data_IF_280138496524
#
_entry.id   IF_280138496524
#
_cell.length_a   1.000
_cell.length_b   1.000
_cell.length_c   1.000
_cell.angle_alpha   90.00
_cell.angle_beta   90.00
_cell.angle_gamma   90.00
#
_symmetry.space_group_name_H-M   'P 1'
#
loop_
_entity.id
_entity.type
_entity.pdbx_description
1 polymer ?
#
# COMPACT_ATOMS: atom_id res chain seq x y z
N UNK A 1 15.34 29.35 -28.60
CA UNK A 1 16.58 30.05 -28.22
C UNK A 1 15.77 31.56 -28.05
N UNK A 2 15.34 31.98 -28.42
CA UNK A 2 15.32 33.81 -28.75
C UNK A 2 14.01 34.20 -27.92
N UNK A 3 12.90 33.32 -27.27
CA UNK A 3 11.94 33.54 -26.48
C UNK A 3 12.28 33.80 -25.11
N UNK A 4 13.36 32.84 -24.97
CA UNK A 4 13.90 32.68 -23.51
C UNK A 4 14.91 34.32 -23.06
N UNK A 5 15.80 34.80 -23.79
CA UNK A 5 16.51 36.20 -24.16
C UNK A 5 15.30 37.15 -24.06
N UNK A 6 14.37 36.84 -24.62
CA UNK A 6 13.04 37.97 -24.70
C UNK A 6 12.39 38.49 -23.22
N UNK A 7 12.18 37.19 -22.41
CA UNK A 7 11.71 36.87 -21.34
C UNK A 7 12.69 37.58 -20.75
N UNK A 8 14.10 37.01 -20.54
CA UNK A 8 14.94 37.68 -19.65
C UNK A 8 15.36 38.98 -19.82
N UNK A 9 15.28 39.71 -21.40
CA UNK A 9 15.30 41.16 -21.44
C UNK A 9 13.90 42.24 -20.75
N UNK A 10 12.54 41.22 -21.38
CA UNK A 10 11.44 41.74 -20.50
C UNK A 10 11.54 41.97 -19.20
N UNK A 11 12.27 40.87 -18.36
CA UNK A 11 11.78 40.82 -16.94
C UNK A 11 12.59 41.75 -16.31
N UNK A 12 14.13 41.52 -16.37
CA UNK A 12 15.36 42.90 -15.95
C UNK A 12 15.03 43.83 -16.13
N UNK A 13 14.23 44.67 -17.68
CA UNK A 13 13.41 45.97 -18.20
C UNK A 13 12.62 46.03 -16.55
N UNK A 14 11.70 45.31 -16.22
CA UNK A 14 10.95 45.78 -15.18
C UNK A 14 11.41 45.28 -13.80
N UNK A 15 12.67 44.44 -13.32
CA UNK A 15 13.44 44.76 -12.17
C UNK A 15 14.05 46.15 -12.21
N UNK A 16 14.85 47.00 -12.80
CA UNK A 16 15.63 48.34 -12.89
C UNK A 16 14.27 49.19 -12.92
N UNK A 17 13.04 49.01 -13.69
CA UNK A 17 11.92 50.03 -12.97
C UNK A 17 11.86 50.01 -11.65
N UNK A 18 11.22 48.74 -11.19
CA UNK A 18 11.00 49.05 -9.52
C UNK A 18 12.08 49.59 -9.15
N UNK A 19 12.97 48.82 -9.14
CA UNK A 19 14.33 49.44 -8.37
C UNK A 19 14.38 50.81 -8.38
N UNK A 20 14.09 51.42 -9.64
CA UNK A 20 14.34 53.14 -9.63
C UNK A 20 13.25 53.80 -8.74
N UNK A 21 11.77 53.03 -9.21
CA UNK A 21 10.33 53.54 -7.97
C UNK A 21 11.05 53.26 -6.93
N UNK A 22 11.57 52.23 -6.46
CA UNK A 22 11.64 52.08 -4.78
C UNK A 22 12.45 53.12 -4.49
N UNK A 23 13.82 53.50 -5.02
CA UNK A 23 14.37 54.21 -4.95
C UNK A 23 13.95 55.65 -4.59
N UNK A 24 12.81 56.37 -5.46
CA UNK A 24 12.46 57.30 -5.54
C UNK A 24 11.23 57.22 -3.81
N UNK A 25 10.49 56.04 -3.79
CA UNK A 25 9.65 55.94 -2.54
C UNK A 25 10.89 56.13 -1.02
N UNK A 26 11.78 55.51 -1.00
CA UNK A 26 12.63 55.58 -0.21
C UNK A 26 13.16 57.51 0.10
N UNK A 27 13.36 57.70 -1.46
CA UNK A 27 13.42 59.47 -1.06
C UNK A 27 12.31 60.39 -0.35
N UNK A 28 11.12 59.76 -0.76
CA UNK A 28 9.61 60.23 -0.47
C UNK A 28 9.14 60.10 1.04
N UNK A 29 10.21 59.27 1.52
CA UNK A 29 10.18 58.60 3.17
C UNK A 29 11.02 59.65 3.90
N UNK A 30 10.58 60.66 4.27
CA UNK A 30 11.75 61.79 4.75
C UNK A 30 12.02 61.41 6.14
N UNK A 31 10.97 60.42 7.04
CA UNK A 31 10.73 59.85 8.57
C UNK A 31 11.56 58.70 8.57
N UNK A 32 12.86 58.74 9.48
CA UNK A 32 13.70 58.04 9.93
C UNK A 32 12.91 56.58 11.03
N UNK A 33 11.74 56.98 11.49
CA UNK A 33 11.44 55.95 12.16
C UNK A 33 10.59 55.23 11.42
N UNK A 34 9.82 55.32 10.03
CA UNK A 34 9.16 54.79 9.31
C UNK A 34 9.29 54.16 8.02
N UNK A 35 10.86 54.81 7.66
CA UNK A 35 11.90 54.62 6.48
C UNK A 35 12.47 53.04 6.06
N UNK A 36 12.61 52.69 8.52
CA UNK A 36 13.28 51.37 8.09
C UNK A 36 12.47 49.91 8.14
N UNK A 37 11.02 50.45 7.91
CA UNK A 37 10.37 49.04 7.86
C UNK A 37 9.52 49.35 6.36
N UNK A 38 9.00 50.64 6.01
CA UNK A 38 9.26 50.52 4.46
C UNK A 38 10.57 49.94 3.57
N UNK A 39 11.71 50.33 3.89
CA UNK A 39 12.83 50.10 3.35
C UNK A 39 13.01 47.97 3.40
N UNK A 40 12.72 47.76 4.34
CA UNK A 40 12.28 46.13 4.38
C UNK A 40 11.27 45.67 3.88
N UNK A 41 10.14 45.92 3.71
CA UNK A 41 9.36 46.00 2.66
C UNK A 41 9.64 45.86 1.36
N UNK A 42 10.16 47.28 0.83
CA UNK A 42 10.40 47.26 -0.18
C UNK A 42 11.57 46.23 -0.83
N UNK A 43 12.78 46.20 -0.16
CA UNK A 43 13.42 45.19 -0.09
C UNK A 43 13.35 43.52 -0.53
N UNK A 44 12.21 43.22 0.40
CA UNK A 44 11.71 41.88 0.50
C UNK A 44 11.00 41.78 -0.65
N UNK A 45 10.31 43.02 -0.95
CA UNK A 45 9.57 43.27 -2.53
C UNK A 45 10.21 42.99 -3.75
N UNK A 46 11.44 43.55 -3.75
CA UNK A 46 12.28 43.09 -4.81
C UNK A 46 12.93 41.91 -4.82
N UNK A 47 13.52 41.55 -3.72
CA UNK A 47 13.78 40.07 -3.40
C UNK A 47 12.87 39.15 -3.88
N UNK A 48 11.30 39.07 -3.87
CA UNK A 48 10.30 38.29 -4.41
C UNK A 48 10.53 38.67 -6.32
N UNK A 49 10.43 39.51 -6.62
CA UNK A 49 10.86 40.00 -8.06
C UNK A 49 11.66 39.30 -8.58
N UNK A 50 13.34 39.32 -7.45
CA UNK A 50 14.30 38.89 -8.21
C UNK A 50 13.88 37.26 -8.60
N UNK A 51 13.10 36.66 -7.29
CA UNK A 51 13.40 35.15 -6.75
C UNK A 51 12.47 34.50 -8.26
N UNK A 52 11.82 35.52 -8.87
CA UNK A 52 10.79 34.56 -10.03
C UNK A 52 11.75 34.01 -11.17
N UNK A 53 12.96 34.50 -11.77
CA UNK A 53 13.65 34.59 -13.09
C UNK A 53 14.18 32.58 -12.48
N UNK A 54 14.93 33.13 -10.73
CA UNK A 54 15.52 32.08 -10.80
C UNK A 54 15.46 30.78 -10.37
N UNK A 55 13.95 30.97 -9.88
CA UNK A 55 12.85 29.83 -10.08
C UNK A 55 12.64 29.36 -11.85
N UNK A 56 12.36 30.04 -11.95
CA UNK A 56 12.23 29.23 -13.39
C UNK A 56 13.80 28.65 -14.05
N UNK A 57 14.44 29.21 -13.64
CA UNK A 57 16.14 28.61 -14.02
C UNK A 57 16.21 27.26 -13.53
N UNK A 58 15.79 27.29 -12.28
CA UNK A 58 16.22 26.25 -11.32
C UNK A 58 14.78 25.01 -11.75
N UNK A 59 14.08 25.44 -11.95
CA UNK A 59 12.69 24.19 -12.17
C UNK A 59 13.07 23.73 -13.48
N UNK A 60 13.49 24.63 -14.72
CA UNK A 60 13.69 24.08 -15.89
C UNK A 60 14.77 22.81 -15.99
N UNK A 61 15.75 23.19 -15.03
CA UNK A 61 16.65 22.00 -14.81
C UNK A 61 16.87 20.82 -13.97
N UNK A 62 15.86 20.88 -12.80
CA UNK A 62 15.87 20.19 -11.67
C UNK A 62 14.08 19.40 -11.70
N UNK A 63 12.74 20.32 -12.11
CA UNK A 63 11.65 20.09 -12.29
C UNK A 63 11.15 19.95 -12.96
N UNK A 64 12.11 18.91 -14.12
CA UNK A 64 11.01 18.49 -15.38
C UNK A 64 10.23 17.22 -14.82
N UNK A 65 9.28 17.77 -14.92
CA UNK A 65 7.82 16.31 -14.36
C UNK A 65 8.47 14.95 -14.91
N UNK A 66 9.28 15.25 -16.18
CA UNK A 66 9.17 13.70 -16.79
C UNK A 66 10.98 13.05 -16.34
N UNK A 67 11.76 13.95 -15.90
CA UNK A 67 13.45 13.24 -15.26
C UNK A 67 13.10 12.79 -13.73
N UNK A 68 12.16 14.06 -13.75
CA UNK A 68 11.64 13.37 -12.20
C UNK A 68 10.88 11.95 -11.61
N UNK A 69 10.20 12.26 -12.49
CA UNK A 69 9.41 10.45 -12.86
C UNK A 69 10.26 9.62 -13.43
N UNK A 70 10.93 9.62 -13.92
CA UNK A 70 12.09 8.94 -14.37
C UNK A 70 12.96 8.24 -13.29
N UNK A 71 13.44 9.70 -12.77
CA UNK A 71 14.06 9.04 -11.24
C UNK A 71 13.63 7.88 -10.29
N UNK A 72 12.16 8.53 -9.67
CA UNK A 72 11.55 7.57 -9.32
C UNK A 72 11.22 6.18 -9.20
N UNK A 73 11.30 6.06 -11.18
CA UNK A 73 11.15 4.69 -12.02
C UNK A 73 12.41 4.15 -11.73
N UNK A 74 13.56 4.52 -11.96
CA UNK A 74 15.05 3.97 -11.65
C UNK A 74 15.04 3.50 -9.95
N UNK A 75 14.41 4.21 -8.94
CA UNK A 75 14.63 3.91 -7.79
C UNK A 75 13.70 2.80 -7.29
N UNK A 76 12.69 2.81 -8.19
CA UNK A 76 11.94 1.48 -8.29
C UNK A 76 10.54 2.19 -6.94
N UNK A 77 10.28 3.50 -6.42
CA UNK A 77 9.70 3.79 -5.55
C UNK A 77 8.22 3.71 -5.65
N UNK A 78 7.59 3.60 -7.67
CA UNK A 78 6.37 3.67 -8.07
C UNK A 78 6.13 2.33 -8.54
N UNK A 79 6.41 1.43 -8.45
CA UNK A 79 6.30 0.03 -9.42
C UNK A 79 6.67 -0.92 -8.87
N UNK A 80 7.72 -1.08 -7.78
CA UNK A 80 8.06 -2.15 -7.40
C UNK A 80 7.69 -2.95 -5.64
N UNK A 81 6.68 -1.44 -5.08
CA UNK A 81 6.11 -2.03 -4.35
C UNK A 81 4.89 -3.25 -4.12
N UNK A 82 3.83 -2.07 -4.91
CA UNK A 82 2.57 -2.67 -5.11
C UNK A 82 2.49 -4.40 -5.54
N UNK A 83 3.28 -4.68 -6.80
CA UNK A 83 3.58 -5.57 -7.44
C UNK A 83 4.05 -6.66 -6.11
N UNK A 84 4.76 -6.51 -5.55
CA UNK A 84 5.20 -7.65 -4.76
C UNK A 84 4.67 -7.86 -3.44
N UNK A 85 3.58 -6.57 -3.17
CA UNK A 85 2.09 -6.91 -2.16
C UNK A 85 1.67 -7.56 -2.11
N UNK A 86 0.84 -7.84 -3.52
CA UNK A 86 0.25 -8.55 -4.23
C UNK A 86 0.10 -9.99 -4.10
N UNK A 87 1.92 -10.43 -4.67
CA UNK A 87 2.28 -11.97 -4.47
C UNK A 87 2.23 -12.21 -3.46
N UNK A 88 2.67 -11.82 -2.66
CA UNK A 88 3.01 -12.10 -0.88
C UNK A 88 1.57 -12.43 -0.78
N UNK A 89 0.31 -11.75 -0.78
CA UNK A 89 -0.23 -11.97 -0.25
C UNK A 89 -1.25 -13.04 0.10
N UNK A 90 -1.21 -12.75 -2.07
CA UNK A 90 -1.83 -14.31 -2.63
C UNK A 90 -1.08 -15.55 -1.90
N UNK A 91 0.02 -15.74 -1.56
CA UNK A 91 0.71 -16.68 -1.67
C UNK A 91 0.36 -17.21 0.11
N UNK A 92 0.47 -16.12 1.25
CA UNK A 92 0.26 -16.34 2.80
C UNK A 92 -1.38 -16.86 2.61
N UNK A 93 -2.73 -16.13 1.64
CA UNK A 93 -3.82 -16.83 1.12
C UNK A 93 -3.82 -18.62 1.19
N UNK A 94 -3.18 -18.94 0.63
CA UNK A 94 -2.68 -20.38 -0.25
C UNK A 94 -2.79 -21.44 1.37
N UNK A 95 -1.59 -20.69 1.74
CA UNK A 95 -1.31 -21.76 3.46
C UNK A 95 -1.92 -21.36 3.76
N UNK A 96 -2.70 -20.49 4.37
CA UNK A 96 -4.13 -20.81 5.16
C UNK A 96 -5.38 -21.39 4.90
N UNK A 97 -5.80 -21.42 3.49
CA UNK A 97 -6.80 -22.30 2.68
C UNK A 97 -5.86 -23.78 3.29
N UNK A 98 -5.15 -24.27 3.04
CA UNK A 98 -4.51 -25.20 3.23
C UNK A 98 -4.89 -25.65 4.49
N UNK A 99 -4.51 -25.07 5.65
CA UNK A 99 -4.65 -25.60 6.87
C UNK A 99 -5.91 -25.66 7.42
N UNK A 100 -6.70 -24.47 6.94
CA UNK A 100 -8.19 -24.68 7.36
C UNK A 100 -8.67 -25.72 6.62
N UNK A 101 -8.64 -26.25 5.84
CA UNK A 101 -8.87 -27.88 5.25
C UNK A 101 -8.81 -28.61 6.33
N UNK A 102 -7.14 -28.99 6.35
CA UNK A 102 -6.82 -29.48 7.06
C UNK A 102 -7.50 -29.77 8.57
N UNK A 103 -7.83 -28.76 9.12
CA UNK A 103 -8.71 -28.63 10.35
C UNK A 103 -9.94 -29.11 10.30
N UNK A 104 -10.44 -28.70 9.07
CA UNK A 104 -12.00 -29.13 8.27
C UNK A 104 -11.99 -30.50 8.55
N UNK A 105 -11.20 -31.23 7.71
CA UNK A 105 -11.23 -32.62 7.25
C UNK A 105 -10.86 -33.65 9.22
N UNK A 106 -10.08 -33.25 10.35
CA UNK A 106 -10.14 -33.96 11.18
C UNK A 106 -11.24 -33.39 12.02
N UNK A 107 -11.94 -32.21 11.99
CA UNK A 107 -12.91 -32.20 12.72
C UNK A 107 -14.43 -32.89 11.98
N UNK A 108 -14.58 -33.05 10.80
CA UNK A 108 -15.54 -34.10 10.46
C UNK A 108 -15.13 -35.49 10.53
N UNK A 109 -13.65 -35.90 10.67
CA UNK A 109 -13.85 -37.19 11.37
C UNK A 109 -14.11 -37.62 12.90
N UNK A 110 -13.87 -36.09 13.64
CA UNK A 110 -14.17 -36.23 14.89
C UNK A 110 -15.81 -36.52 15.12
N UNK A 111 -16.39 -35.54 14.31
CA UNK A 111 -17.78 -35.56 14.39
C UNK A 111 -18.72 -37.30 13.70
N UNK A 112 -18.01 -37.67 12.92
CA UNK A 112 -18.18 -38.91 12.26
C UNK A 112 -18.38 -39.67 13.51
N UNK A 113 -16.77 -40.10 13.98
CA UNK A 113 -17.27 -41.25 14.86
C UNK A 113 -17.88 -40.70 16.15
N UNK A 114 -17.93 -40.28 16.57
CA UNK A 114 -19.08 -39.49 17.37
C UNK A 114 -20.47 -39.93 17.32
N UNK A 115 -20.85 -39.63 16.33
CA UNK A 115 -22.12 -40.04 15.45
C UNK A 115 -22.34 -41.13 15.40
N UNK A 116 -21.32 -42.27 14.99
CA UNK A 116 -21.78 -43.42 14.82
C UNK A 116 -21.58 -44.31 16.08
N UNK A 117 -20.78 -44.41 17.13
CA UNK A 117 -20.45 -44.94 18.16
C UNK A 117 -22.09 -44.27 19.10
N UNK A 118 -22.43 -43.27 18.87
CA UNK A 118 -23.59 -42.71 19.30
C UNK A 118 -24.86 -43.57 19.31
N UNK A 119 -24.71 -43.93 17.87
CA UNK A 119 -26.23 -44.88 17.35
C UNK A 119 -26.22 -45.77 17.31
N UNK A 120 -24.68 -46.82 17.39
CA UNK A 120 -24.88 -48.00 16.93
C UNK A 120 -23.76 -48.77 18.04
N UNK A 121 -23.57 -49.72 18.31
CA UNK A 121 -23.37 -50.83 19.36
C UNK A 121 -21.40 -50.98 18.89
N UNK A 122 -21.19 -49.84 18.11
CA UNK A 122 -19.89 -50.33 17.76
C UNK A 122 -18.59 -49.08 17.74
N UNK A 123 -17.36 -49.57 18.13
CA UNK A 123 -16.71 -48.93 17.83
C UNK A 123 -15.56 -48.32 16.95
N UNK A 124 -15.49 -47.20 16.27
CA UNK A 124 -14.84 -46.87 15.20
C UNK A 124 -13.60 -46.79 15.08
N UNK A 125 -12.71 -47.92 14.48
CA UNK A 125 -11.61 -47.71 14.47
C UNK A 125 -10.74 -47.09 13.38
N UNK A 126 -11.28 -46.49 12.29
CA UNK A 126 -10.68 -45.60 11.79
C UNK A 126 -11.50 -44.85 10.65
N UNK A 127 -11.87 -43.62 10.50
CA UNK A 127 -12.58 -42.72 9.64
C UNK A 127 -11.55 -42.14 8.58
N UNK A 128 -11.63 -42.83 7.32
CA UNK A 128 -11.15 -41.76 6.49
C UNK A 128 -11.64 -41.16 5.50
N UNK A 129 -11.52 -39.37 5.67
CA UNK A 129 -12.37 -38.73 4.37
C UNK A 129 -11.47 -38.55 3.88
N UNK A 130 -12.00 -38.86 2.24
CA UNK A 130 -11.45 -37.81 0.94
C UNK A 130 -12.74 -37.10 0.39
N UNK A 131 -11.99 -35.76 0.50
CA UNK A 131 -13.13 -34.71 -0.10
C UNK A 131 -12.12 -34.22 -1.13
N UNK A 132 -13.13 -33.89 -2.56
CA UNK A 132 -12.92 -33.59 -3.75
C UNK A 132 -13.01 -31.78 -3.61
N UNK A 133 -12.40 -31.03 -4.06
CA UNK A 133 -12.74 -29.57 -4.59
C UNK A 133 -13.62 -29.81 -5.50
N UNK A 134 -14.54 -28.97 -5.72
CA UNK A 134 -15.76 -29.09 -7.04
C UNK A 134 -15.68 -27.63 -7.09
N UNK A 135 -15.24 -27.02 -7.91
CA UNK A 135 -15.75 -25.12 -7.84
C UNK A 135 -15.69 -24.49 -6.91
N UNK A 136 -15.08 -24.63 -6.14
CA UNK A 136 -14.32 -23.72 -4.98
C UNK A 136 -15.07 -24.12 -3.55
N UNK A 137 -15.65 -24.96 -3.47
CA UNK A 137 -16.55 -25.33 -2.45
C UNK A 137 -15.98 -27.26 -2.15
N UNK A 138 -15.62 -26.95 -0.93
CA UNK A 138 -15.26 -28.23 -0.76
C UNK A 138 -16.48 -29.93 -0.58
N UNK A 139 -16.44 -30.67 -1.28
CA UNK A 139 -17.20 -31.55 -1.11
C UNK A 139 -17.14 -32.74 -0.77
N UNK A 140 -17.58 -33.44 0.06
CA UNK A 140 -17.26 -34.76 0.17
C UNK A 140 -16.89 -36.23 -0.71
N UNK A 141 -15.97 -36.50 -1.19
CA UNK A 141 -16.09 -37.31 -2.32
C UNK A 141 -15.96 -39.20 -2.36
N UNK A 142 -15.53 -39.21 -0.82
CA UNK A 142 -15.94 -40.79 -0.63
C UNK A 142 -15.33 -40.54 0.74
N UNK A 143 -15.93 -41.35 1.67
CA UNK A 143 -15.86 -41.53 3.03
C UNK A 143 -16.20 -43.31 3.10
N UNK A 144 -14.84 -43.43 3.56
CA UNK A 144 -14.48 -45.09 4.52
C UNK A 144 -14.42 -45.46 5.97
N UNK A 145 -14.98 -46.10 5.96
CA UNK A 145 -15.34 -46.19 7.63
C UNK A 145 -15.07 -47.50 7.86
N UNK A 146 -14.27 -48.05 8.70
CA UNK A 146 -13.85 -49.27 9.48
C UNK A 146 -14.26 -49.17 10.97
N UNK A 147 -15.32 -50.27 10.73
CA UNK A 147 -15.94 -50.90 12.23
C UNK A 147 -15.74 -51.97 12.58
N UNK A 148 -15.50 -52.04 14.27
CA UNK A 148 -15.50 -52.89 14.52
C UNK A 148 -16.61 -53.28 15.75
N UNK A 149 -17.47 -54.52 15.52
CA UNK A 149 -18.12 -54.75 16.41
C UNK A 149 -17.51 -55.11 17.53
N UNK A 150 -18.93 -54.17 18.76
CA UNK A 150 -17.97 -54.40 19.92
C UNK A 150 -18.92 -56.32 20.85
N UNK A 151 -18.36 -56.72 21.15
CA UNK A 151 -18.49 -58.23 21.52
C UNK A 151 -19.46 -58.40 22.63
N UNK A 152 -20.53 -57.89 22.60
CA UNK A 152 -21.12 -57.75 23.95
C UNK A 152 -22.12 -59.43 24.20
N UNK A 153 -21.87 -59.84 25.04
CA UNK A 153 -22.28 -61.36 25.97
C UNK A 153 -22.15 -62.71 25.01
N UNK A 154 -21.37 -63.44 25.77
CA UNK A 154 -21.46 -64.49 26.41
C UNK A 154 -20.24 -65.06 27.26
N UNK A 155 -20.44 -64.53 28.64
CA UNK A 155 -21.04 -66.57 28.98
C UNK A 155 -21.16 -66.16 30.48
N UNK A 156 -22.89 -66.43 31.13
CA UNK A 156 -22.56 -66.48 32.78
C UNK A 156 -23.61 -67.84 32.49
N UNK A 157 -23.33 -68.63 32.89
CA UNK A 157 -23.68 -69.84 33.47
C UNK A 157 -22.61 -71.19 33.68
N UNK A 158 -22.56 -70.89 35.03
CA UNK A 158 -21.56 -72.59 35.62
C UNK A 158 -22.31 -74.02 35.43
N UNK A 159 -21.17 -74.96 35.60
CA UNK A 159 -21.61 -75.46 36.44
C UNK A 159 -21.09 -75.88 37.98
#
# INVERSE_FOLDING_TARGET
MAGMLAFFSQWFKTIVLVMILASLIEMLLPSRSMERYVRLVLSLTVLMAVLTPVFNLLNSQWLDEGRFRQWLDQVGVADGEAASWQEQAGHLLRLQQEQAMGLAIKQLENDVAVAVESRFPVEVAQVAVRMATTAGDAALAAMELTVRPIRLFEERSEP
#
